data_IF_741968391517
#
_entry.id   IF_741968391517
#
_cell.length_a   1.000
_cell.length_b   1.000
_cell.length_c   1.000
_cell.angle_alpha   90.00
_cell.angle_beta   90.00
_cell.angle_gamma   90.00
#
_symmetry.space_group_name_H-M   'P 1'
#
loop_
_entity.id
_entity.type
_entity.pdbx_description
1 polymer ?
#
# COMPACT_ATOMS: atom_id res chain seq x y z
N UNK A 1 -16.96 -6.35 -18.92
CA UNK A 1 -16.79 -5.96 -16.97
C UNK A 1 -15.20 -5.79 -16.96
N UNK A 2 -15.13 -4.45 -17.01
CA UNK A 2 -13.63 -3.95 -16.88
C UNK A 2 -13.11 -4.59 -15.33
N UNK A 3 -11.81 -4.62 -15.47
CA UNK A 3 -11.30 -4.78 -14.17
C UNK A 3 -9.85 -3.99 -14.04
N UNK A 4 -9.79 -3.18 -13.04
CA UNK A 4 -8.32 -2.40 -12.78
C UNK A 4 -7.37 -2.81 -11.83
N UNK A 5 -6.26 -3.11 -12.16
CA UNK A 5 -5.36 -3.37 -10.72
C UNK A 5 -4.32 -2.19 -11.20
N UNK A 6 -4.17 -1.34 -9.88
CA UNK A 6 -3.16 -1.21 -9.52
C UNK A 6 -1.79 -1.86 -9.54
N UNK A 7 -0.54 -1.43 -10.33
CA UNK A 7 0.95 -1.42 -10.39
C UNK A 7 1.64 -0.26 -9.96
N UNK A 8 2.79 -0.66 -9.14
CA UNK A 8 3.61 0.74 -8.27
C UNK A 8 5.04 0.21 -9.02
N UNK A 9 5.38 0.83 -9.89
CA UNK A 9 6.67 0.93 -10.60
C UNK A 9 7.88 1.54 -9.16
N UNK A 10 8.64 0.53 -9.26
CA UNK A 10 9.50 1.17 -7.70
C UNK A 10 11.45 0.53 -8.27
N UNK A 11 12.33 0.91 -7.80
CA UNK A 11 13.51 0.62 -7.83
C UNK A 11 13.75 -0.22 -6.71
N UNK A 12 12.99 -0.34 -5.38
CA UNK A 12 12.92 -0.92 -4.23
C UNK A 12 12.12 -2.11 -4.37
N UNK A 13 11.84 -2.75 -5.31
CA UNK A 13 10.77 -4.32 -5.15
C UNK A 13 11.12 -4.76 -3.54
N UNK A 14 12.40 -4.94 -2.58
CA UNK A 14 11.93 -5.72 -1.34
C UNK A 14 11.62 -4.81 -0.70
N UNK A 15 12.17 -4.03 -0.35
CA UNK A 15 11.33 -2.97 0.24
C UNK A 15 10.01 -2.78 0.51
N UNK A 16 9.35 -2.45 -1.07
CA UNK A 16 7.87 -2.54 -0.99
C UNK A 16 7.05 -3.95 -0.68
N UNK A 17 7.48 -5.16 -0.88
CA UNK A 17 7.23 -5.96 -1.06
C UNK A 17 7.16 -6.30 0.15
N UNK A 18 7.96 -6.07 1.36
CA UNK A 18 8.27 -6.19 2.86
C UNK A 18 7.18 -5.44 3.69
N UNK A 19 6.71 -4.10 3.08
CA UNK A 19 5.94 -3.21 3.61
C UNK A 19 4.57 -3.53 3.40
N UNK A 20 4.16 -3.65 1.99
CA UNK A 20 2.74 -3.99 1.86
C UNK A 20 2.82 -5.67 2.65
N UNK A 21 3.39 -6.71 2.55
CA UNK A 21 3.15 -7.95 3.68
C UNK A 21 3.17 -7.84 4.54
N UNK A 22 3.96 -7.09 5.22
CA UNK A 22 3.84 -6.92 6.66
C UNK A 22 3.14 -6.05 7.44
N UNK A 23 2.67 -4.73 6.98
CA UNK A 23 1.68 -3.73 6.87
C UNK A 23 0.23 -4.30 6.98
N UNK A 24 -0.32 -4.93 5.97
CA UNK A 24 -1.73 -5.58 5.60
C UNK A 24 -1.75 -6.85 5.46
N UNK A 25 -1.06 -7.56 5.64
CA UNK A 25 -0.78 -9.12 5.60
C UNK A 25 -1.46 -9.52 4.11
N UNK A 26 -0.39 -8.84 2.92
CA UNK A 26 -0.44 -9.40 1.33
C UNK A 26 0.40 -10.41 1.10
N UNK A 27 -0.40 -11.33 0.53
CA UNK A 27 0.39 -12.75 0.12
C UNK A 27 1.06 -11.88 -1.47
N UNK A 28 1.87 -12.70 -2.10
CA UNK A 28 2.43 -13.31 -2.90
C UNK A 28 1.70 -14.04 -3.98
N UNK A 29 1.38 -13.86 -4.76
CA UNK A 29 0.48 -14.75 -5.61
C UNK A 29 1.13 -14.70 -7.08
N UNK A 30 2.12 -14.23 -7.86
CA UNK A 30 2.51 -14.65 -8.92
C UNK A 30 4.12 -13.80 -8.49
N UNK A 31 4.89 -14.36 -9.41
CA UNK A 31 6.64 -14.01 -9.31
C UNK A 31 7.11 -14.49 -11.12
N UNK A 32 7.68 -13.06 -11.49
CA UNK A 32 8.06 -13.56 -12.69
C UNK A 32 9.58 -12.51 -13.10
N UNK A 33 10.97 -13.69 -13.15
CA UNK A 33 10.43 -14.71 -13.32
C UNK A 33 10.62 -15.38 -11.96
N UNK A 34 10.73 -16.59 -11.59
CA UNK A 34 10.16 -17.48 -10.69
C UNK A 34 11.30 -17.75 -9.58
N UNK A 35 12.66 -18.10 -10.84
CA UNK A 35 14.38 -17.53 -10.04
C UNK A 35 14.66 -16.95 -10.89
N UNK A 36 15.84 -16.06 -10.11
CA UNK A 36 16.58 -15.31 -10.56
C UNK A 36 15.98 -14.06 -9.61
N UNK A 37 16.77 -12.67 -10.67
CA UNK A 37 16.18 -11.54 -10.28
C UNK A 37 14.94 -11.04 -10.36
N UNK A 38 13.75 -10.73 -9.70
CA UNK A 38 12.96 -10.32 -10.14
C UNK A 38 12.04 -9.30 -10.98
N UNK A 39 11.43 -9.55 -11.93
CA UNK A 39 10.58 -7.71 -12.07
C UNK A 39 9.41 -7.60 -12.05
N UNK A 40 8.76 -8.92 -11.79
CA UNK A 40 7.12 -8.71 -11.60
C UNK A 40 6.96 -9.22 -10.19
N UNK A 41 6.10 -8.68 -9.31
CA UNK A 41 4.98 -9.41 -8.00
C UNK A 41 3.74 -9.33 -8.03
N UNK A 42 3.04 -9.94 -8.02
CA UNK A 42 2.07 -9.73 -7.76
C UNK A 42 1.36 -10.21 -6.55
N UNK A 43 0.87 -9.18 -5.86
CA UNK A 43 0.56 -9.45 -4.47
C UNK A 43 -1.10 -9.15 -4.06
N UNK A 44 -1.55 -10.09 -3.35
CA UNK A 44 -3.09 -9.94 -2.97
C UNK A 44 -3.37 -9.38 -1.57
N UNK A 45 -4.09 -8.31 -1.42
CA UNK A 45 -4.38 -7.70 -0.14
C UNK A 45 -6.34 -7.68 0.01
N UNK A 46 -6.56 -8.56 1.05
CA UNK A 46 -7.60 -8.77 0.58
C UNK A 46 -8.24 -9.97 -0.58
N UNK A 47 -9.05 -9.13 -1.41
CA UNK A 47 -9.93 -9.12 -2.51
C UNK A 47 -9.24 -8.64 -3.79
N UNK A 48 -8.08 -7.46 -3.22
CA UNK A 48 -7.55 -6.93 -4.58
C UNK A 48 -5.90 -7.24 -4.75
N UNK A 49 -5.68 -7.47 -6.57
CA UNK A 49 -4.21 -7.36 -6.45
C UNK A 49 -3.79 -5.95 -6.67
N UNK A 50 -2.37 -6.17 -6.34
CA UNK A 50 -1.56 -5.16 -6.50
C UNK A 50 -0.36 -5.55 -6.99
N UNK A 51 0.22 -5.21 -8.26
CA UNK A 51 1.18 -5.37 -8.39
C UNK A 51 2.29 -4.41 -8.72
N UNK A 52 3.53 -5.06 -8.12
CA UNK A 52 5.04 -4.59 -8.49
C UNK A 52 6.07 -4.67 -8.92
N UNK A 53 6.29 -4.05 -9.83
CA UNK A 53 7.38 -3.93 -11.12
C UNK A 53 8.50 -3.06 -10.43
N UNK A 54 9.80 -4.71 -10.87
CA UNK A 54 11.14 -3.76 -10.51
C UNK A 54 11.55 -2.74 -11.61
N UNK A 55 11.95 -1.61 -11.66
CA UNK A 55 11.94 -0.28 -12.60
C UNK A 55 12.22 1.04 -11.78
N UNK A 56 13.14 1.90 -12.39
CA UNK A 56 13.10 3.15 -11.73
C UNK A 56 12.48 3.87 -12.55
N UNK A 57 11.69 4.59 -12.08
CA UNK A 57 10.95 5.43 -13.11
C UNK A 57 11.45 6.89 -13.64
N UNK A 58 12.61 7.00 -13.18
CA UNK A 58 13.28 8.23 -13.59
C UNK A 58 13.36 9.74 -12.73
N UNK A 59 12.10 9.10 -11.89
CA UNK A 59 11.84 10.77 -11.11
C UNK A 59 11.39 10.20 -9.87
N UNK A 60 11.49 11.60 -8.72
CA UNK A 60 11.31 11.17 -7.27
C UNK A 60 10.00 12.14 -7.28
N UNK A 61 9.58 12.80 -8.01
CA UNK A 61 8.19 13.22 -7.86
C UNK A 61 7.29 12.69 -7.18
N UNK A 62 6.61 13.24 -6.80
CA UNK A 62 5.04 12.23 -5.48
C UNK A 62 4.20 11.93 -6.51
N UNK A 63 3.93 10.50 -6.23
CA UNK A 63 2.98 9.81 -7.27
C UNK A 63 1.27 11.04 -6.85
N UNK A 64 0.77 10.59 -8.15
CA UNK A 64 -0.75 11.92 -8.20
C UNK A 64 -1.78 10.53 -8.15
N UNK A 65 -1.12 9.05 -7.72
CA UNK A 65 -2.14 8.23 -7.35
C UNK A 65 -2.54 7.70 -6.44
N UNK A 66 -3.31 7.91 -5.38
CA UNK A 66 -3.71 7.74 -4.14
C UNK A 66 -4.36 6.60 -3.97
N UNK A 67 -3.68 5.17 -2.87
CA UNK A 67 -4.52 3.82 -2.99
C UNK A 67 -5.06 4.75 -1.38
N UNK A 68 -6.15 3.93 -1.37
CA UNK A 68 -6.81 3.53 -0.15
C UNK A 68 -7.39 2.79 0.22
N UNK A 69 -6.65 2.12 1.49
CA UNK A 69 -6.75 0.79 1.65
C UNK A 69 -7.48 0.43 2.91
N UNK A 70 -8.76 -0.55 2.89
CA UNK A 70 -9.33 -0.97 3.96
C UNK A 70 -8.97 -1.65 5.16
N UNK A 71 -8.71 -1.39 5.95
CA UNK A 71 -8.11 -1.91 7.80
C UNK A 71 -8.87 -2.48 8.57
N UNK A 72 -8.78 -2.82 9.19
CA UNK A 72 -9.64 -3.38 10.54
C UNK A 72 -9.47 -2.46 11.49
N UNK A 73 -8.48 -2.05 11.75
CA UNK A 73 -8.21 -1.11 12.82
C UNK A 73 -7.06 0.16 12.76
N UNK A 74 -7.47 1.48 11.85
CA UNK A 74 -6.75 2.52 11.50
C UNK A 74 -5.59 3.02 12.27
N UNK A 75 -6.28 3.08 13.90
CA UNK A 75 -4.91 3.17 15.11
C UNK A 75 -3.66 2.23 14.92
N UNK A 76 -4.41 1.09 15.28
CA UNK A 76 -3.08 0.16 15.12
C UNK A 76 -2.60 0.07 14.32
N UNK A 77 -2.74 -0.33 12.77
CA UNK A 77 -1.82 0.13 11.78
C UNK A 77 -1.18 1.46 11.79
N UNK A 78 -1.77 2.46 11.76
CA UNK A 78 -0.59 3.50 11.73
C UNK A 78 0.22 3.51 12.65
N UNK A 79 0.44 2.57 13.99
CA UNK A 79 1.39 2.92 14.68
C UNK A 79 2.34 1.73 14.35
N UNK A 80 2.23 0.79 13.43
CA UNK A 80 3.40 0.27 12.75
C UNK A 80 3.80 0.70 11.33
N UNK A 81 3.40 1.74 10.59
CA UNK A 81 3.62 2.00 9.52
C UNK A 81 4.69 2.84 9.69
N UNK A 82 5.93 3.49 10.36
CA UNK A 82 7.22 3.90 10.58
C UNK A 82 7.90 3.18 10.88
N UNK A 83 7.83 2.03 11.21
CA UNK A 83 8.85 0.94 11.53
C UNK A 83 8.77 -0.24 10.63
N UNK A 84 8.06 -0.04 9.50
CA UNK A 84 8.22 -0.90 8.37
C UNK A 84 8.64 0.10 7.24
N UNK A 85 9.15 1.72 7.40
CA UNK A 85 9.58 2.01 6.52
C UNK A 85 9.06 3.13 5.59
N UNK A 86 7.69 2.88 6.38
CA UNK A 86 6.81 4.14 5.47
C UNK A 86 7.02 5.69 6.80
N UNK A 87 6.00 5.91 6.38
CA UNK A 87 5.78 7.23 6.92
C UNK A 87 4.47 7.95 7.15
N UNK A 88 3.96 8.54 8.31
CA UNK A 88 2.87 9.02 8.89
C UNK A 88 3.00 10.42 8.23
N UNK A 89 1.37 10.89 7.83
CA UNK A 89 1.15 12.40 7.36
C UNK A 89 0.51 12.73 7.56
N UNK A 90 -0.37 12.03 8.24
CA UNK A 90 -1.81 12.77 8.95
C UNK A 90 -2.24 11.57 9.34
N UNK A 91 -3.78 12.45 10.26
CA UNK A 91 -4.72 11.65 10.65
C UNK A 91 -4.04 11.12 12.36
N UNK A 92 -4.96 9.86 12.61
CA UNK A 92 -6.34 9.62 12.04
C UNK A 92 -7.66 10.67 12.53
N UNK A 93 -8.51 10.55 11.63
CA UNK A 93 -9.79 11.23 12.02
C UNK A 93 -11.19 11.15 11.42
N UNK A 94 -11.93 11.33 12.08
CA UNK A 94 -13.41 10.56 11.52
C UNK A 94 -14.12 11.55 10.47
N UNK A 95 -14.13 11.05 9.48
CA UNK A 95 -14.98 12.29 8.34
C UNK A 95 -16.54 11.74 8.44
N UNK A 96 -16.97 12.92 7.61
CA UNK A 96 -18.59 13.19 7.81
C UNK A 96 -19.14 11.89 7.01
N UNK A 97 -18.09 10.71 6.25
CA UNK A 97 -19.26 10.28 5.12
C UNK A 97 -19.00 8.82 6.12
N UNK A 98 -18.43 8.72 7.23
CA UNK A 98 -18.70 7.76 8.33
C UNK A 98 -17.16 6.96 8.26
N UNK A 99 -16.15 7.38 7.61
CA UNK A 99 -14.81 6.66 7.46
C UNK A 99 -13.91 7.56 8.98
N UNK A 100 -13.04 6.60 9.40
CA UNK A 100 -11.77 6.66 10.00
C UNK A 100 -10.54 6.91 8.99
N UNK A 101 -9.76 7.79 8.88
CA UNK A 101 -8.62 8.07 7.92
C UNK A 101 -7.94 8.25 8.33
N UNK A 102 -6.67 7.72 7.73
CA UNK A 102 -5.31 8.34 8.20
C UNK A 102 -4.75 8.43 6.87
N UNK A 103 -3.41 9.37 6.31
CA UNK A 103 -2.59 9.70 5.22
C UNK A 103 -1.00 8.73 6.02
N UNK A 104 -0.78 8.13 5.00
CA UNK A 104 0.56 7.64 5.40
C UNK A 104 1.42 7.78 3.49
N UNK A 105 2.68 7.68 3.66
CA UNK A 105 3.42 7.05 2.51
C UNK A 105 4.49 5.81 2.80
N UNK A 106 3.98 5.01 1.80
CA UNK A 106 5.14 3.60 1.31
C UNK A 106 6.20 4.31 1.58
N UNK A 107 7.22 3.00 1.56
CA UNK A 107 8.83 3.44 1.67
C UNK A 107 9.02 4.33 0.59
N UNK A 108 9.06 4.48 -1.02
CA UNK A 108 9.15 5.15 -1.66
C UNK A 108 8.56 6.24 -1.69
N UNK A 109 8.02 6.62 -0.99
CA UNK A 109 7.12 7.93 -0.83
C UNK A 109 5.69 7.84 -1.40
N UNK A 110 4.86 6.84 -2.10
CA UNK A 110 3.47 6.81 -2.62
C UNK A 110 2.41 7.03 -1.89
N UNK A 111 1.45 7.73 -1.66
CA UNK A 111 0.32 8.35 -0.45
C UNK A 111 -0.22 7.14 -0.53
N UNK A 112 -0.77 6.94 0.60
CA UNK A 112 -1.43 5.67 1.02
C UNK A 112 -2.52 6.28 2.32
N UNK A 113 -3.85 5.83 1.87
CA UNK A 113 -4.81 6.15 2.83
C UNK A 113 -5.42 4.73 3.47
N UNK A 114 -5.25 5.22 4.81
CA UNK A 114 -5.81 3.30 5.77
C UNK A 114 -7.41 4.07 5.93
N UNK A 115 -7.93 3.33 6.15
CA UNK A 115 -9.52 3.34 5.90
C UNK A 115 -10.00 2.42 6.44
N UNK A 116 -11.47 2.82 8.00
CA UNK A 116 -12.47 1.84 8.22
C UNK A 116 -13.45 2.52 8.27
N UNK A 117 -14.27 1.74 8.66
CA UNK A 117 -15.77 2.74 8.91
C UNK A 117 -15.73 3.02 10.60
N UNK A 118 -16.54 3.95 10.41
CA UNK A 118 -16.36 4.23 12.00
C UNK A 118 -18.16 3.58 12.64
N UNK A 119 -17.96 3.81 13.77
CA UNK A 119 -18.70 3.05 14.71
C UNK A 119 -20.59 3.75 13.75
N UNK A 120 -21.55 3.27 13.93
CA UNK A 120 -22.79 3.40 13.74
C UNK A 120 -23.45 4.41 14.98
N UNK A 121 -24.02 5.73 14.81
CA UNK A 121 -24.42 6.03 16.17
C UNK A 121 -25.71 5.79 16.37
#
# INVERSE_FOLDING_TARGET
MSTIQPVIVTPHLDVLLGFYTRLFGAEEIFRVPEEGPVFYLGLRIGDTDLGLVAEDPGTKAPSRILLSIGVDDVDETLGRVEALGGSVRGGPNDMPWGQRVAHVQDPDGNPVNLTQPTPAR
#
